data_IF_508893545791
#
_entry.id   IF_508893545791
#
_cell.length_a   1.000
_cell.length_b   1.000
_cell.length_c   1.000
_cell.angle_alpha   90.00
_cell.angle_beta   90.00
_cell.angle_gamma   90.00
#
_symmetry.space_group_name_H-M   'P 1'
#
loop_
_entity.id
_entity.type
_entity.pdbx_description
1 polymer ?
#
# COMPACT_ATOMS: atom_id res chain seq x y z
N UNK A 1 19.44 8.86 17.42
CA UNK A 1 19.03 7.51 17.48
C UNK A 1 18.93 6.66 18.96
N UNK A 2 17.78 6.60 19.40
CA UNK A 2 17.46 5.81 20.82
C UNK A 2 18.53 4.45 20.83
N UNK A 3 19.13 4.51 21.90
CA UNK A 3 20.02 3.24 22.08
C UNK A 3 18.80 2.04 21.68
N UNK A 4 19.03 0.73 21.39
CA UNK A 4 17.93 -0.21 21.05
C UNK A 4 17.70 -0.75 22.21
N UNK A 5 18.66 -0.30 23.26
CA UNK A 5 18.60 -0.93 24.77
C UNK A 5 17.08 -0.03 25.36
N UNK A 6 16.45 0.91 24.93
CA UNK A 6 15.78 1.71 25.06
C UNK A 6 14.13 1.54 25.18
N UNK A 7 14.07 0.33 24.16
CA UNK A 7 12.98 -0.09 23.85
C UNK A 7 12.00 -0.88 24.66
N UNK A 8 10.98 -0.86 25.08
CA UNK A 8 10.34 -2.17 25.76
C UNK A 8 10.28 -3.29 25.13
N UNK A 9 10.67 -4.08 26.16
CA UNK A 9 10.79 -5.62 25.70
C UNK A 9 9.84 -6.95 25.16
N UNK A 10 8.60 -5.83 26.10
CA UNK A 10 7.18 -6.60 25.81
C UNK A 10 5.71 -6.46 25.13
N UNK A 11 5.45 -6.55 24.33
CA UNK A 11 4.56 -6.12 23.50
C UNK A 11 3.81 -7.35 23.07
N UNK A 12 2.11 -6.68 22.89
CA UNK A 12 1.49 -7.55 22.86
C UNK A 12 0.89 -8.06 21.03
N UNK A 13 1.70 -7.52 20.38
CA UNK A 13 1.74 -7.52 19.18
C UNK A 13 3.24 -7.02 18.40
N UNK A 14 3.91 -7.84 17.77
CA UNK A 14 4.62 -7.53 16.65
C UNK A 14 4.64 -7.70 15.52
N UNK A 15 4.78 -6.55 14.42
CA UNK A 15 4.35 -6.55 13.04
C UNK A 15 5.87 -5.96 12.39
N UNK A 16 5.89 -6.81 11.54
CA UNK A 16 7.11 -7.12 10.59
C UNK A 16 7.28 -6.48 9.60
N UNK A 17 7.77 -5.70 9.26
CA UNK A 17 7.45 -4.75 8.07
C UNK A 17 6.46 -3.77 8.35
N UNK A 18 6.59 -2.45 7.92
CA UNK A 18 5.92 -1.48 7.83
C UNK A 18 4.86 -1.08 6.49
N UNK A 19 4.85 -1.46 5.62
CA UNK A 19 4.33 -1.22 4.22
C UNK A 19 2.72 -1.43 4.64
N UNK A 20 2.18 -0.99 3.70
CA UNK A 20 0.60 -1.19 3.43
C UNK A 20 -0.48 -1.87 3.91
N UNK A 21 -0.06 -3.15 4.03
CA UNK A 21 -0.81 -4.02 5.06
C UNK A 21 -0.29 -3.88 6.71
N UNK A 22 0.61 -3.39 6.88
CA UNK A 22 0.93 -2.72 8.31
C UNK A 22 0.18 -1.93 9.16
N UNK A 23 0.08 -0.73 8.16
CA UNK A 23 -0.36 0.30 8.38
C UNK A 23 -2.06 0.43 9.30
N UNK A 24 -2.77 -0.58 8.52
CA UNK A 24 -4.22 -0.72 9.00
C UNK A 24 -4.25 -1.56 10.60
N UNK A 25 -3.25 -2.70 10.19
CA UNK A 25 -3.37 -3.66 11.52
C UNK A 25 -2.83 -2.79 12.56
N UNK A 26 -1.92 -1.91 12.53
CA UNK A 26 -1.04 -1.27 13.56
C UNK A 26 -2.47 -0.08 14.04
N UNK A 27 -3.12 0.33 13.35
CA UNK A 27 -3.71 1.46 13.72
C UNK A 27 -5.09 1.08 14.48
N UNK A 28 -5.53 -0.47 14.01
CA UNK A 28 -7.17 -1.04 14.07
C UNK A 28 -6.50 -1.68 15.96
N UNK A 29 -5.22 -2.32 15.96
CA UNK A 29 -4.84 -2.68 17.18
C UNK A 29 -4.16 -1.72 18.38
N UNK A 30 -3.26 -0.71 17.85
CA UNK A 30 -3.45 0.31 18.68
C UNK A 30 -4.49 0.97 19.20
N UNK A 31 -4.78 1.13 18.63
CA UNK A 31 -6.67 2.20 19.27
C UNK A 31 -7.25 1.24 19.91
N UNK A 32 -7.31 -0.25 19.51
CA UNK A 32 -7.95 -1.15 20.76
C UNK A 32 -7.15 -1.00 21.94
N UNK A 33 -5.64 -0.42 22.23
CA UNK A 33 -5.13 -0.14 23.48
C UNK A 33 -4.03 -1.32 23.63
N UNK A 34 -4.08 -2.34 22.04
CA UNK A 34 -2.66 -3.48 22.54
C UNK A 34 -1.52 -2.72 22.42
N UNK A 35 -0.57 -3.02 23.05
CA UNK A 35 1.05 -2.47 22.94
C UNK A 35 1.34 -3.25 21.58
N UNK A 36 1.35 -1.75 20.58
CA UNK A 36 2.47 -2.91 19.16
C UNK A 36 3.55 -1.95 18.99
N UNK A 37 4.48 -2.78 18.59
CA UNK A 37 5.98 -2.43 17.85
C UNK A 37 5.49 -3.09 16.62
N UNK A 38 6.21 -2.13 15.71
CA UNK A 38 6.26 -2.35 14.22
C UNK A 38 8.13 -2.16 13.99
N UNK A 39 8.97 -3.42 13.64
CA UNK A 39 9.84 -3.70 13.47
C UNK A 39 10.27 -3.30 11.42
N UNK A 40 11.09 -2.45 11.14
CA UNK A 40 11.28 -2.21 9.42
C UNK A 40 12.63 -1.90 9.47
N UNK A 41 12.67 -2.64 8.38
CA UNK A 41 14.62 -2.63 7.95
C UNK A 41 14.92 -1.22 7.25
N UNK A 42 14.13 -0.67 6.69
CA UNK A 42 14.66 0.41 6.35
C UNK A 42 14.49 1.70 7.04
N UNK A 43 14.79 3.04 6.41
CA UNK A 43 14.66 4.20 7.18
C UNK A 43 13.40 5.16 7.34
N UNK A 44 13.57 5.61 8.32
CA UNK A 44 12.37 6.81 8.45
C UNK A 44 12.74 7.92 7.67
N UNK A 45 12.08 8.43 6.67
CA UNK A 45 11.93 9.90 6.06
C UNK A 45 10.73 10.27 5.89
N UNK A 46 10.70 11.70 6.10
CA UNK A 46 9.79 12.69 6.02
C UNK A 46 9.25 13.10 4.51
N UNK A 47 7.99 13.90 5.01
CA UNK A 47 8.10 14.95 3.89
C UNK A 47 9.11 15.16 2.75
N UNK A 48 10.13 16.13 3.67
CA UNK A 48 10.50 16.92 3.17
C UNK A 48 12.13 16.24 2.16
N UNK A 49 12.29 14.89 2.82
CA UNK A 49 13.30 14.14 2.54
C UNK A 49 12.65 13.83 1.07
N UNK A 50 12.36 13.84 0.26
CA UNK A 50 11.43 13.18 -1.26
C UNK A 50 11.36 14.96 -1.55
N UNK A 51 12.88 14.68 -2.46
CA UNK A 51 13.34 15.88 -2.96
C UNK A 51 11.90 15.82 -4.18
N UNK A 52 11.64 16.69 -5.23
CA UNK A 52 11.34 17.30 -6.28
C UNK A 52 12.57 17.42 -7.19
N UNK A 53 13.05 15.98 -7.38
CA UNK A 53 14.49 15.52 -7.99
C UNK A 53 14.19 14.39 -8.88
N UNK A 54 14.54 14.16 -9.97
CA UNK A 54 14.56 12.77 -11.01
C UNK A 54 16.06 11.95 -10.31
N UNK A 55 16.50 12.29 -9.57
CA UNK A 55 17.55 11.64 -9.24
C UNK A 55 17.67 11.49 -7.89
N UNK A 56 17.27 12.53 -6.95
CA UNK A 56 17.01 12.06 -5.70
C UNK A 56 15.94 11.74 -4.79
N UNK A 57 15.06 12.17 -5.49
CA UNK A 57 13.28 11.96 -5.21
C UNK A 57 12.58 10.32 -5.85
N UNK A 58 13.77 9.66 -6.52
CA UNK A 58 12.96 8.64 -6.93
C UNK A 58 13.53 7.34 -6.14
N UNK A 59 12.42 6.02 -5.98
CA UNK A 59 12.29 5.10 -5.43
C UNK A 59 13.33 4.32 -5.45
N UNK A 60 14.60 4.28 -6.49
CA UNK A 60 15.75 3.38 -6.52
C UNK A 60 16.72 3.94 -5.41
N UNK A 61 16.78 4.85 -4.75
CA UNK A 61 17.80 5.68 -3.34
C UNK A 61 17.35 5.05 -2.23
N UNK A 62 15.71 4.13 -2.23
CA UNK A 62 15.22 4.18 -0.79
C UNK A 62 15.64 2.03 -1.02
N UNK A 63 16.15 1.80 -2.17
CA UNK A 63 16.36 0.28 -1.88
C UNK A 63 17.85 0.08 -0.81
N UNK A 64 17.61 -1.86 -1.03
CA UNK A 64 18.77 -2.03 -0.53
C UNK A 64 20.09 -1.74 -1.30
N UNK A 65 21.09 -1.37 -0.51
CA UNK A 65 22.64 -1.77 -1.48
C UNK A 65 22.78 -2.79 -0.97
N UNK A 66 22.65 -3.93 -0.06
CA UNK A 66 23.49 -5.14 0.16
C UNK A 66 22.78 -5.82 -0.85
N UNK A 67 24.38 -6.99 -1.47
CA UNK A 67 23.55 -7.90 -2.59
C UNK A 67 23.13 -8.90 -2.22
N UNK A 68 22.91 -8.71 -0.97
CA UNK A 68 22.41 -10.39 -0.46
C UNK A 68 20.54 -10.47 -0.56
N UNK A 69 20.11 -8.47 -0.48
CA UNK A 69 18.87 -8.41 -0.34
C UNK A 69 18.30 -8.24 -2.09
N UNK A 70 19.24 -8.41 -2.77
CA UNK A 70 18.94 -8.52 -4.20
C UNK A 70 17.56 -9.55 -4.40
N UNK A 71 16.88 -9.20 -4.87
CA UNK A 71 15.60 -9.91 -5.64
C UNK A 71 15.95 -10.69 -6.57
N UNK A 72 15.71 -12.02 -6.93
CA UNK A 72 16.23 -12.89 -8.02
C UNK A 72 14.77 -13.19 -8.74
N UNK A 73 14.88 -12.84 -9.93
CA UNK A 73 13.74 -13.29 -10.74
C UNK A 73 14.09 -14.68 -11.34
N UNK A 74 13.27 -15.16 -11.50
CA UNK A 74 13.16 -16.62 -11.82
C UNK A 74 12.16 -16.91 -13.40
N UNK A 75 12.93 -17.01 -14.52
CA UNK A 75 12.11 -17.49 -15.78
C UNK A 75 12.32 -18.39 -16.60
N UNK A 76 11.38 -18.85 -16.86
CA UNK A 76 11.07 -20.01 -17.78
C UNK A 76 12.63 -19.51 -19.26
N UNK A 77 13.43 -21.04 -19.12
CA UNK A 77 14.78 -20.42 -19.89
C UNK A 77 14.34 -21.26 -21.63
N UNK A 78 14.73 -20.89 -22.29
CA UNK A 78 14.42 -21.87 -23.89
C UNK A 78 14.75 -23.05 -23.83
N UNK A 79 15.66 -24.03 -23.05
CA UNK A 79 16.26 -25.33 -22.73
C UNK A 79 15.07 -25.53 -21.99
N UNK A 80 13.71 -25.25 -21.46
CA UNK A 80 12.60 -26.32 -20.70
C UNK A 80 13.41 -25.68 -19.28
N UNK A 81 14.60 -25.33 -19.05
CA UNK A 81 14.52 -24.95 -17.42
C UNK A 81 14.03 -23.92 -17.22
N UNK A 82 14.73 -23.08 -15.51
CA UNK A 82 14.50 -21.82 -15.38
C UNK A 82 15.56 -21.22 -15.21
N UNK A 83 15.92 -19.83 -15.60
CA UNK A 83 16.99 -18.92 -15.68
C UNK A 83 16.75 -18.19 -13.97
N UNK A 84 17.81 -18.05 -13.41
CA UNK A 84 17.69 -16.91 -12.07
C UNK A 84 18.43 -15.84 -12.65
N UNK A 85 18.25 -14.92 -12.59
CA UNK A 85 18.80 -13.35 -12.95
C UNK A 85 18.48 -12.43 -11.52
N UNK A 86 19.51 -11.66 -10.86
CA UNK A 86 19.65 -10.63 -9.94
C UNK A 86 19.54 -9.40 -10.12
N UNK A 87 17.89 -8.87 -10.20
CA UNK A 87 17.53 -7.39 -10.37
C UNK A 87 17.52 -6.54 -9.58
N UNK A 88 17.90 -5.53 -9.36
CA UNK A 88 17.71 -4.20 -8.82
C UNK A 88 16.76 -3.33 -9.09
N UNK A 89 15.66 -4.27 -10.16
CA UNK A 89 14.77 -3.02 -11.05
C UNK A 89 12.98 -3.42 -10.21
N UNK A 90 13.12 -4.30 -8.74
CA UNK A 90 11.70 -4.69 -8.26
C UNK A 90 11.08 -3.34 -7.87
N UNK A 91 10.04 -3.43 -7.44
CA UNK A 91 9.42 -2.42 -7.08
C UNK A 91 9.16 -2.05 -5.41
N UNK A 92 10.18 -2.17 -4.77
CA UNK A 92 10.13 -2.40 -3.05
C UNK A 92 11.10 -1.15 -2.81
N UNK A 93 10.87 -0.54 -1.40
CA UNK A 93 11.22 0.83 -0.72
C UNK A 93 11.92 -0.19 0.74
N UNK A 94 12.89 0.24 0.90
CA UNK A 94 13.64 0.29 2.11
C UNK A 94 13.29 1.19 3.03
N UNK A 95 12.40 1.34 3.35
CA UNK A 95 11.51 2.80 3.92
C UNK A 95 10.57 2.73 4.55
N UNK A 96 10.30 3.03 6.01
CA UNK A 96 8.76 2.91 7.22
C UNK A 96 7.98 3.44 5.88
N UNK A 97 6.76 2.73 5.29
CA UNK A 97 5.77 2.54 4.95
C UNK A 97 6.18 1.64 3.44
N UNK A 98 7.23 1.20 3.28
CA UNK A 98 7.27 0.05 2.12
C UNK A 98 7.31 0.75 0.95
N UNK A 99 6.51 -0.11 -0.23
CA UNK A 99 6.74 0.49 -1.71
C UNK A 99 5.74 1.23 -1.91
N UNK A 100 4.26 1.47 -0.82
CA UNK A 100 3.26 1.95 -0.70
C UNK A 100 3.72 4.00 -0.70
N UNK A 101 4.80 4.13 -0.72
CA UNK A 101 5.02 5.27 -0.49
C UNK A 101 5.55 5.88 -2.26
N UNK A 102 5.57 5.05 -2.97
CA UNK A 102 6.06 4.96 -4.17
C UNK A 102 5.10 4.57 -5.12
N UNK A 103 4.23 3.87 -5.10
CA UNK A 103 2.65 3.77 -5.68
C UNK A 103 1.92 4.70 -6.51
N UNK A 104 1.67 4.57 -7.75
CA UNK A 104 1.12 5.61 -8.49
C UNK A 104 -0.78 6.43 -7.73
N UNK A 105 -0.74 5.06 -6.48
CA UNK A 105 -1.81 5.23 -5.94
C UNK A 105 -3.08 5.63 -6.47
N UNK A 106 -3.39 4.59 -7.33
CA UNK A 106 -4.88 3.94 -7.88
C UNK A 106 -5.20 2.84 -6.75
N UNK A 107 -6.69 3.35 -6.67
CA UNK A 107 -6.78 2.61 -5.28
C UNK A 107 -8.47 2.34 -5.51
N UNK A 108 -8.41 0.58 -6.33
CA UNK A 108 -9.67 -0.08 -6.84
C UNK A 108 -9.86 -1.09 -5.54
N UNK A 109 -11.43 -1.24 -5.50
CA UNK A 109 -11.93 -2.62 -4.89
C UNK A 109 -12.10 -3.43 -5.81
N UNK A 110 -11.26 -4.90 -5.53
CA UNK A 110 -11.87 -6.08 -5.96
C UNK A 110 -13.44 -5.94 -6.30
N UNK A 111 -13.93 -6.57 -7.21
CA UNK A 111 -15.39 -6.55 -8.17
C UNK A 111 -15.83 -8.34 -7.19
N UNK A 112 -17.31 -8.60 -6.90
CA UNK A 112 -17.98 -9.85 -6.43
C UNK A 112 -17.45 -10.66 -7.11
N UNK A 113 -17.26 -10.99 -8.43
CA UNK A 113 -16.73 -12.30 -9.26
C UNK A 113 -15.30 -12.42 -9.21
N UNK A 114 -14.16 -11.41 -8.45
CA UNK A 114 -13.20 -11.22 -7.88
C UNK A 114 -12.75 -12.58 -6.88
N UNK A 115 -13.84 -12.54 -6.12
CA UNK A 115 -14.00 -13.49 -4.67
C UNK A 115 -13.85 -14.92 -5.22
N UNK A 116 -14.69 -15.19 -6.58
CA UNK A 116 -15.73 -16.47 -7.08
C UNK A 116 -14.64 -16.61 -8.62
N UNK A 117 -13.26 -16.74 -8.59
CA UNK A 117 -13.01 -16.93 -9.90
C UNK A 117 -13.01 -18.51 -10.33
N UNK A 118 -13.05 -19.28 -9.73
CA UNK A 118 -13.13 -20.41 -10.14
C UNK A 118 -14.45 -21.07 -10.45
N UNK A 119 -15.51 -20.76 -9.24
CA UNK A 119 -16.79 -20.43 -9.79
C UNK A 119 -17.22 -20.00 -11.21
N UNK A 120 -17.05 -18.57 -11.70
CA UNK A 120 -16.83 -17.72 -12.72
C UNK A 120 -16.31 -18.28 -13.91
N UNK A 121 -15.32 -19.07 -13.63
CA UNK A 121 -14.48 -19.18 -14.92
C UNK A 121 -14.26 -20.65 -15.30
N UNK A 122 -14.43 -21.70 -13.93
CA UNK A 122 -14.22 -22.71 -14.64
C UNK A 122 -12.49 -23.23 -14.08
N UNK A 123 -12.53 -24.55 -14.00
CA UNK A 123 -10.92 -24.79 -14.14
C UNK A 123 -10.06 -24.51 -14.87
N UNK A 124 -8.66 -23.96 -14.90
CA UNK A 124 -8.04 -23.50 -16.34
C UNK A 124 -6.80 -24.38 -16.01
N UNK A 125 -6.42 -24.88 -16.81
CA UNK A 125 -5.53 -25.11 -17.55
C UNK A 125 -4.28 -25.00 -17.32
N UNK A 126 -3.15 -24.86 -16.38
CA UNK A 126 -2.20 -24.27 -16.07
C UNK A 126 -2.46 -23.05 -14.76
N UNK A 127 -3.42 -22.78 -14.58
CA UNK A 127 -3.64 -22.03 -13.19
C UNK A 127 -4.34 -22.83 -11.88
N UNK A 128 -3.59 -22.01 -11.11
CA UNK A 128 -4.12 -22.44 -9.96
C UNK A 128 -4.94 -21.80 -9.11
N UNK A 129 -6.53 -21.58 -9.95
CA UNK A 129 -7.27 -20.29 -9.31
C UNK A 129 -8.07 -21.47 -8.33
N UNK A 130 -8.68 -20.33 -7.08
CA UNK A 130 -10.00 -20.87 -6.24
C UNK A 130 -10.78 -19.71 -5.60
N UNK A 131 -11.87 -20.26 -5.49
CA UNK A 131 -12.83 -18.94 -4.59
C UNK A 131 -12.10 -18.62 -3.55
N UNK A 132 -12.17 -17.54 -3.05
CA UNK A 132 -12.15 -16.78 -1.80
C UNK A 132 -13.00 -17.15 -0.90
N UNK A 133 -12.79 -17.75 0.63
CA UNK A 133 -13.29 -18.47 1.86
C UNK A 133 -14.17 -17.24 2.44
N UNK A 134 -13.94 -16.23 1.70
CA UNK A 134 -14.42 -14.51 2.16
C UNK A 134 -15.47 -14.07 0.87
N UNK A 135 -16.56 -13.61 0.81
CA UNK A 135 -17.15 -12.62 0.05
C UNK A 135 -16.73 -11.30 -0.52
N UNK A 136 -17.54 -10.79 -1.24
CA UNK A 136 -16.89 -8.88 -1.38
C UNK A 136 -18.14 -8.26 -0.78
N UNK A 137 -19.11 -8.91 0.03
CA UNK A 137 -20.09 -8.38 1.06
C UNK A 137 -19.34 -8.18 2.42
N UNK A 138 -18.54 -9.53 2.45
CA UNK A 138 -17.57 -9.28 3.93
C UNK A 138 -16.71 -8.17 3.53
N UNK A 139 -16.20 -7.55 2.78
CA UNK A 139 -14.92 -7.02 2.63
C UNK A 139 -15.11 -5.75 2.27
N UNK A 140 -16.73 -5.37 1.84
CA UNK A 140 -17.12 -3.81 1.69
C UNK A 140 -17.31 -3.34 2.88
N UNK A 141 -17.66 -3.25 3.62
CA UNK A 141 -17.51 -2.86 4.93
C UNK A 141 -16.01 -2.05 5.22
N UNK A 142 -14.98 -3.34 4.74
CA UNK A 142 -13.46 -2.70 5.24
C UNK A 142 -12.98 -2.18 4.15
N UNK A 143 -13.41 -2.14 3.12
CA UNK A 143 -12.85 -1.19 1.66
C UNK A 143 -13.54 0.43 2.23
N UNK A 144 -14.83 0.53 2.26
CA UNK A 144 -14.89 1.87 2.85
C UNK A 144 -14.40 2.07 4.21
N UNK A 145 -14.03 1.35 5.11
CA UNK A 145 -13.05 2.26 6.17
C UNK A 145 -12.17 2.59 6.10
N UNK A 146 -11.18 1.48 4.88
CA UNK A 146 -9.97 1.77 4.37
C UNK A 146 -9.94 3.32 3.63
N UNK A 147 -10.69 3.31 3.11
CA UNK A 147 -10.91 4.63 2.29
C UNK A 147 -11.04 6.20 2.81
N UNK A 148 -11.73 5.21 3.63
CA UNK A 148 -12.27 7.23 4.94
C UNK A 148 -11.06 7.27 5.57
N UNK A 149 -10.28 6.26 6.25
CA UNK A 149 -9.01 6.46 7.04
C UNK A 149 -7.93 6.92 6.01
N UNK A 150 -7.69 6.76 4.91
CA UNK A 150 -6.91 6.98 3.85
C UNK A 150 -7.10 8.19 3.62
N UNK A 151 -8.30 8.88 3.72
CA UNK A 151 -8.90 9.69 2.44
C UNK A 151 -8.72 9.51 0.75
N UNK A 152 -9.59 8.65 0.17
CA UNK A 152 -9.34 8.21 -0.47
C UNK A 152 -10.49 9.38 -2.08
N UNK A 153 -9.66 9.79 -3.06
CA UNK A 153 -10.62 10.81 -3.52
C UNK A 153 -11.50 10.43 -4.62
N UNK A 154 -12.05 10.67 -5.26
CA UNK A 154 -12.92 9.44 -6.40
C UNK A 154 -14.27 10.35 -6.90
N UNK A 155 -14.66 9.56 -7.56
CA UNK A 155 -16.59 10.02 -7.73
C UNK A 155 -17.15 8.52 -8.14
N UNK A 156 -18.08 8.58 -7.35
CA UNK A 156 -18.96 7.14 -8.05
C UNK A 156 -19.80 7.29 -8.81
N UNK A 157 -20.13 5.80 -9.82
CA UNK A 157 -20.31 6.49 -10.76
C UNK A 157 -21.06 5.04 -11.35
N UNK A 158 -22.36 4.90 -11.02
CA UNK A 158 -23.28 3.82 -11.08
C UNK A 158 -22.84 3.31 -12.83
N UNK A 159 -22.65 1.91 -12.63
CA UNK A 159 -22.33 1.26 -13.99
C UNK A 159 -22.24 0.21 -13.63
N UNK A 160 -22.95 -1.19 -14.22
CA UNK A 160 -23.10 -2.59 -13.95
C UNK A 160 -21.91 -3.43 -13.48
N UNK A 161 -20.64 -2.85 -14.60
CA UNK A 161 -19.31 -3.75 -14.36
C UNK A 161 -18.91 -3.24 -12.79
N UNK A 162 -18.76 -1.80 -12.33
CA UNK A 162 -18.45 -1.31 -11.08
C UNK A 162 -18.50 -1.78 -9.93
N UNK A 163 -17.78 -2.20 -8.83
CA UNK A 163 -18.06 -2.44 -7.43
C UNK A 163 -19.55 -2.02 -7.19
N UNK A 164 -20.91 -2.75 -6.03
CA UNK A 164 -21.56 -2.24 -5.27
C UNK A 164 -20.88 -1.50 -4.04
N UNK A 165 -21.25 -0.20 -3.67
CA UNK A 165 -20.83 0.65 -2.28
C UNK A 165 -22.26 0.66 -1.61
N UNK A 166 -21.36 0.53 -0.63
CA UNK A 166 -22.63 1.25 0.63
C UNK A 166 -22.71 2.60 0.59
N UNK A 167 -21.82 3.35 0.49
CA UNK A 167 -21.77 4.47 0.24
C UNK A 167 -21.98 5.41 -0.84
N UNK A 168 -22.65 6.75 -0.87
CA UNK A 168 -22.90 7.51 -1.90
C UNK A 168 -21.71 8.04 -2.51
N UNK A 169 -20.49 8.11 -2.22
CA UNK A 169 -19.20 8.67 -2.64
C UNK A 169 -18.31 8.69 -1.96
N UNK A 170 -16.92 8.75 -2.30
CA UNK A 170 -15.73 8.92 -2.35
C UNK A 170 -15.58 9.99 -1.02
N UNK A 171 -14.32 9.67 0.41
CA UNK A 171 -14.40 10.45 1.46
C UNK A 171 -14.17 12.17 0.63
N UNK A 172 -13.36 12.20 -0.67
CA UNK A 172 -13.22 13.33 -1.42
C UNK A 172 -13.56 13.17 -2.68
N UNK A 173 -13.63 14.22 -3.20
CA UNK A 173 -13.72 14.60 -4.51
C UNK A 173 -12.55 14.16 -5.95
N UNK A 174 -12.75 13.58 -6.92
CA UNK A 174 -11.47 13.39 -7.57
C UNK A 174 -10.52 14.64 -7.75
N UNK A 175 -9.40 14.02 -8.06
CA UNK A 175 -7.80 15.03 -8.48
C UNK A 175 -8.83 15.64 -9.42
N UNK A 176 -7.74 17.49 -9.41
CA UNK A 176 -8.15 17.54 -10.78
C UNK A 176 -7.34 16.52 -12.26
N UNK A 177 -8.32 17.30 -12.87
CA UNK A 177 -8.25 16.24 -14.25
C UNK A 177 -7.15 16.68 -15.26
N UNK A 178 -6.17 15.97 -16.11
CA UNK A 178 -5.52 16.65 -16.81
C UNK A 178 -6.02 17.16 -18.49
N UNK A 179 -5.63 18.27 -19.10
CA UNK A 179 -5.71 18.47 -20.29
C UNK A 179 -6.64 17.19 -21.22
N UNK A 180 -5.18 16.06 -21.58
CA UNK A 180 -5.02 15.26 -22.21
C UNK A 180 -6.59 13.95 -21.90
N UNK A 181 -6.74 13.76 -20.53
CA UNK A 181 -7.94 12.99 -20.29
C UNK A 181 -9.03 14.06 -20.39
N UNK A 182 -9.55 14.98 -20.74
CA UNK A 182 -10.59 15.34 -20.96
C UNK A 182 -10.80 15.04 -22.68
N UNK A 183 -10.04 15.36 -23.23
CA UNK A 183 -9.31 15.15 -24.88
C UNK A 183 -9.91 13.67 -24.56
N UNK A 184 -9.84 12.67 -24.22
CA UNK A 184 -9.73 11.16 -24.03
C UNK A 184 -11.61 11.19 -23.73
N UNK A 185 -12.06 11.98 -22.53
CA UNK A 185 -13.22 11.61 -22.54
C UNK A 185 -14.04 11.87 -23.63
N UNK A 186 -13.85 12.71 -23.81
CA UNK A 186 -15.02 13.63 -25.16
C UNK A 186 -14.76 12.31 -26.31
N UNK A 187 -14.01 11.99 -26.42
CA UNK A 187 -13.52 10.68 -27.76
C UNK A 187 -14.42 9.28 -27.28
N UNK A 188 -13.86 9.30 -26.04
CA UNK A 188 -15.18 8.19 -25.63
C UNK A 188 -16.53 8.14 -25.79
N UNK A 189 -16.54 9.47 -25.24
CA UNK A 189 -18.38 9.65 -25.10
C UNK A 189 -19.18 9.32 -26.48
N UNK A 190 -18.37 10.07 -28.04
CA UNK A 190 -18.71 9.93 -28.88
C UNK A 190 -18.84 8.22 -29.16
N UNK A 191 -17.93 7.74 -28.77
CA UNK A 191 -17.87 5.97 -29.02
C UNK A 191 -18.60 5.29 -28.12
N UNK A 192 -19.34 6.07 -27.37
CA UNK A 192 -20.73 4.79 -26.66
C UNK A 192 -20.20 4.51 -25.47
N UNK A 193 -18.47 5.19 -24.69
CA UNK A 193 -18.24 4.68 -23.79
C UNK A 193 -17.85 5.00 -22.63
N UNK A 194 -18.06 4.47 -21.68
CA UNK A 194 -18.47 5.33 -20.10
C UNK A 194 -16.84 6.09 -19.42
N UNK A 195 -16.04 6.65 -19.65
CA UNK A 195 -14.91 7.01 -18.98
C UNK A 195 -15.53 7.62 -17.38
N UNK A 196 -14.67 7.63 -16.68
CA UNK A 196 -14.81 7.86 -15.39
C UNK A 196 -13.67 8.49 -14.15
N UNK A 197 -13.60 9.13 -13.20
CA UNK A 197 -12.26 9.79 -12.92
C UNK A 197 -12.37 7.91 -11.75
N UNK A 198 -10.62 7.74 -12.02
CA UNK A 198 -10.46 6.94 -11.22
C UNK A 198 -10.27 7.50 -9.96
N UNK A 199 -10.65 6.11 -9.01
CA UNK A 199 -10.52 6.40 -7.48
C UNK A 199 -8.99 6.01 -6.99
N UNK A 200 -8.85 7.40 -6.06
CA UNK A 200 -6.59 7.41 -5.81
C UNK A 200 -6.50 8.10 -4.25
N UNK A 201 -5.37 6.54 -4.03
CA UNK A 201 -5.01 7.05 -2.98
C UNK A 201 -4.27 8.35 -2.49
N UNK A 202 -4.70 9.56 -3.04
CA UNK A 202 -4.38 10.63 -2.85
C UNK A 202 -5.37 11.67 -2.69
N UNK A 203 -4.76 12.49 -1.65
CA UNK A 203 -6.05 13.81 -0.96
C UNK A 203 -5.86 14.79 -2.16
N UNK A 204 -7.24 14.99 -2.74
CA UNK A 204 -7.81 16.10 -3.26
C UNK A 204 -7.67 17.39 -2.80
N UNK A 205 -7.89 17.77 -1.51
CA UNK A 205 -7.69 18.57 -0.56
C UNK A 205 -6.85 18.04 0.83
N UNK A 206 -6.79 19.47 1.43
CA UNK A 206 -6.25 18.82 3.15
C UNK A 206 -6.91 17.88 3.92
N UNK A 207 -6.60 16.84 4.62
CA UNK A 207 -6.85 16.09 5.32
C UNK A 207 -5.96 15.12 6.69
N UNK A 208 -6.41 15.30 7.81
CA UNK A 208 -5.66 14.39 8.95
C UNK A 208 -4.45 14.88 8.99
N UNK A 209 -3.78 16.44 9.00
CA UNK A 209 -2.68 17.36 8.80
C UNK A 209 -1.71 17.17 7.52
N UNK A 210 -2.22 15.98 6.84
CA UNK A 210 -2.06 16.12 5.46
C UNK A 210 -2.30 16.96 4.36
N UNK A 211 -1.21 17.33 3.51
CA UNK A 211 -1.59 18.29 2.27
C UNK A 211 -2.77 17.79 1.51
N UNK A 212 -3.18 18.59 0.27
CA UNK A 212 -3.74 17.71 -0.60
C UNK A 212 -2.87 17.94 -1.66
N UNK A 213 -2.75 17.52 -3.00
CA UNK A 213 -1.83 17.26 -4.14
C UNK A 213 -1.48 18.00 -4.53
N UNK A 214 -0.09 18.49 -5.02
CA UNK A 214 0.26 19.46 -5.74
C UNK A 214 0.33 19.68 -7.17
N UNK A 215 0.24 18.46 -7.67
CA UNK A 215 0.02 18.14 -8.93
C UNK A 215 2.01 18.66 -9.49
N UNK A 216 2.63 17.98 -9.05
CA UNK A 216 4.63 18.72 -8.75
C UNK A 216 4.47 17.98 -10.38
N UNK A 217 3.86 16.56 -10.71
CA UNK A 217 4.83 15.68 -11.64
C UNK A 217 5.44 14.58 -11.11
N UNK A 218 6.13 14.88 -10.13
CA UNK A 218 6.59 13.67 -9.12
C UNK A 218 6.03 12.52 -8.43
N UNK A 219 5.32 11.66 -8.91
CA UNK A 219 4.44 10.80 -8.32
C UNK A 219 4.45 9.41 -8.56
N UNK A 220 4.38 8.84 -9.92
CA UNK A 220 4.54 7.51 -9.49
C UNK A 220 6.09 7.53 -9.58
N UNK A 221 6.94 6.21 -8.99
CA UNK A 221 7.92 5.74 -8.66
C UNK A 221 8.84 6.80 -7.85
N UNK A 222 8.08 7.76 -7.81
CA UNK A 222 8.50 9.11 -6.22
C UNK A 222 7.68 8.88 -4.82
N UNK A 223 9.12 9.81 -3.85
CA UNK A 223 7.95 9.79 -2.61
C UNK A 223 7.18 11.19 -2.58
N UNK A 224 6.03 11.31 -1.79
CA UNK A 224 5.34 12.02 -2.13
C UNK A 224 5.79 13.54 -1.33
N UNK A 225 6.33 14.33 -1.32
CA UNK A 225 6.59 15.81 -0.59
C UNK A 225 5.51 16.49 -0.28
N UNK A 226 4.36 16.19 0.04
CA UNK A 226 3.39 16.89 -0.10
C UNK A 226 2.96 15.86 0.99
N UNK A 227 2.72 14.48 1.45
CA UNK A 227 2.10 13.53 2.31
C UNK A 227 0.74 13.34 1.83
N UNK A 228 0.16 13.92 0.72
CA UNK A 228 -1.42 13.95 -0.17
C UNK A 228 -1.30 12.15 -0.53
N UNK A 229 -0.32 11.61 -1.06
CA UNK A 229 -0.09 10.29 -1.59
C UNK A 229 -0.78 8.98 -0.11
N UNK A 230 -1.22 8.91 -0.04
CA UNK A 230 -2.27 7.38 1.51
C UNK A 230 -1.01 6.56 1.31
N UNK A 231 0.30 6.72 1.42
CA UNK A 231 1.30 5.16 2.00
C UNK A 231 0.72 5.37 3.79
N UNK A 232 1.29 3.96 3.73
CA UNK A 232 1.19 3.22 5.23
C UNK A 232 1.73 4.53 6.08
N UNK A 233 3.14 5.23 5.90
CA UNK A 233 3.54 5.98 6.35
C UNK A 233 3.01 7.22 6.37
N UNK A 234 2.46 7.98 5.41
CA UNK A 234 1.64 8.93 5.71
C UNK A 234 0.13 9.20 6.30
N UNK A 235 -0.23 7.90 6.32
CA UNK A 235 -2.01 8.17 6.91
C UNK A 235 -2.42 7.11 7.32
N UNK A 236 -1.74 6.30 7.70
CA UNK A 236 -2.26 5.09 9.16
C UNK A 236 -1.37 5.11 10.77
N UNK A 237 -0.13 5.40 10.09
CA UNK A 237 1.24 5.12 10.73
C UNK A 237 0.98 6.39 12.15
N UNK A 238 1.23 7.76 11.84
CA UNK A 238 1.23 8.59 12.60
C UNK A 238 0.01 8.45 12.98
N UNK A 239 -1.46 8.10 13.33
CA UNK A 239 -2.41 7.62 14.27
C UNK A 239 -2.72 7.13 14.73
N UNK A 240 -1.54 5.73 14.45
CA UNK A 240 -1.15 4.53 15.46
C UNK A 240 -0.29 4.88 16.35
N UNK A 241 1.04 5.68 15.99
CA UNK A 241 2.00 6.82 16.90
C UNK A 241 1.33 7.47 18.24
N UNK A 242 -0.11 8.29 17.71
CA UNK A 242 -0.68 9.19 18.32
C UNK A 242 -1.32 8.09 19.48
N UNK A 243 -1.81 6.96 19.35
CA UNK A 243 -2.76 6.10 20.10
C UNK A 243 -1.66 6.13 22.20
N UNK A 244 -0.18 6.14 21.30
CA UNK A 244 0.76 6.04 22.52
C UNK A 244 0.94 4.49 22.51
N UNK A 245 0.02 4.09 22.06
CA UNK A 245 0.01 2.50 22.08
C UNK A 245 1.61 1.58 20.95
N UNK A 246 1.78 2.36 20.35
CA UNK A 246 2.50 1.87 18.98
C UNK A 246 3.52 2.81 18.99
N UNK A 247 4.68 1.90 18.45
CA UNK A 247 6.17 2.25 18.32
C UNK A 247 6.43 1.57 17.11
N UNK A 248 7.48 2.51 16.47
CA UNK A 248 8.09 2.12 14.99
C UNK A 248 9.63 2.28 15.00
N UNK A 249 10.30 1.08 15.00
CA UNK A 249 11.49 1.03 15.29
C UNK A 249 12.03 0.84 13.82
N UNK A 250 12.81 1.79 13.25
CA UNK A 250 13.79 1.77 11.13
C UNK A 250 15.11 1.23 11.69
N UNK A 251 15.78 0.43 10.60
CA UNK A 251 16.61 -0.15 11.00
C UNK A 251 16.63 -0.82 11.28
N UNK A 252 15.32 -1.81 11.60
CA UNK A 252 16.06 -3.30 12.42
C UNK A 252 14.87 -4.50 11.44
N UNK A 253 15.88 -5.29 10.59
CA UNK A 253 15.58 -6.07 10.27
C UNK A 253 15.63 -7.20 10.60
N UNK A 254 14.12 -7.87 10.29
CA UNK A 254 13.88 -9.55 11.22
C UNK A 254 14.36 -10.43 9.99
N UNK A 255 15.36 -11.42 10.57
CA UNK A 255 15.44 -12.42 10.01
C UNK A 255 15.27 -13.67 10.60
N UNK A 256 15.11 -14.41 11.86
CA UNK A 256 14.52 -15.25 12.54
C UNK A 256 12.85 -14.55 13.07
N UNK A 257 12.05 -15.78 13.16
CA UNK A 257 11.31 -15.78 14.25
C UNK A 257 11.01 -16.75 14.86
N UNK A 258 11.78 -16.64 16.41
CA UNK A 258 11.64 -17.97 17.33
C UNK A 258 10.45 -18.03 18.15
N UNK A 259 10.06 -19.82 17.83
CA UNK A 259 8.69 -20.28 17.88
C UNK A 259 8.93 -20.92 19.28
N UNK A 260 8.07 -21.52 20.25
CA UNK A 260 7.85 -22.77 21.33
C UNK A 260 8.03 -23.51 20.17
N UNK A 261 7.65 -24.70 21.40
CA UNK A 261 7.45 -26.55 20.91
C UNK A 261 6.08 -26.20 20.52
N UNK A 262 5.23 -25.54 20.60
CA UNK A 262 4.02 -25.57 20.11
C UNK A 262 3.83 -25.24 18.66
N UNK A 263 5.34 -24.38 18.01
CA UNK A 263 4.97 -23.14 16.85
C UNK A 263 4.57 -21.27 16.79
N UNK A 264 4.01 -21.16 18.47
CA UNK A 264 3.54 -20.48 18.25
C UNK A 264 4.75 -19.43 18.42
N UNK A 265 4.93 -18.27 17.50
CA UNK A 265 5.83 -17.10 18.07
C UNK A 265 6.26 -16.99 19.45
N UNK A 266 7.44 -16.46 20.18
CA UNK A 266 7.70 -15.66 20.86
C UNK A 266 8.63 -14.23 21.39
N UNK A 267 9.52 -14.16 19.98
CA UNK A 267 10.08 -13.64 19.41
C UNK A 267 11.05 -13.31 18.46
N UNK A 268 12.02 -12.20 17.86
CA UNK A 268 11.75 -11.79 16.62
C UNK A 268 13.74 -12.04 16.89
N UNK A 269 14.62 -11.79 15.82
CA UNK A 269 16.25 -11.70 15.59
C UNK A 269 15.96 -11.15 14.62
#
# INVERSE_FOLDING_TARGET
>A
MKNINQHKKDYDVCIIGSGAGAGPVAYTLSKAGYQVVILEKGGWYNEQDFKKDEMLGRRNIFRSKIKQERHVLEEPSDDGGWSSDSTDEFWGGNIVGGASNFMSAYFHRLKPKDFRLLSEYGPIEGANIVDWPISYDDMEPYYTKVETLVGISGKVVKHPQLEPRSTADFPFPPTKEHPIAERFDRAAKELGLHPFPMARGILSQPFNGRNGCEYSGYCGSYGCHSGAKGSSRAALLPQSLQSGNCEVIPHAKVYRINTDHKGNGRSVD
#
